data_IF_617779398956
#
_entry.id   IF_617779398956
#
_cell.length_a   1.000
_cell.length_b   1.000
_cell.length_c   1.000
_cell.angle_alpha   90.00
_cell.angle_beta   90.00
_cell.angle_gamma   90.00
#
_symmetry.space_group_name_H-M   'P 1'
#
loop_
_entity.id
_entity.type
_entity.pdbx_description
1 polymer ?
#
# COMPACT_ATOMS: atom_id res chain seq x y z
N UNK A 1 49.32 17.25 1.58
CA UNK A 1 51.04 16.17 2.49
C UNK A 1 50.22 16.15 3.84
N UNK A 2 49.57 15.09 4.58
CA UNK A 2 50.04 13.73 4.20
C UNK A 2 49.68 12.83 5.41
N UNK A 3 48.86 11.86 5.41
CA UNK A 3 47.81 10.68 6.69
C UNK A 3 48.61 10.65 8.18
N UNK A 4 47.83 10.61 9.26
CA UNK A 4 47.88 10.10 10.05
C UNK A 4 46.86 8.92 11.13
N UNK A 5 46.54 7.37 10.65
CA UNK A 5 47.12 6.86 11.59
C UNK A 5 45.22 6.17 12.16
N UNK A 6 44.40 5.81 11.31
CA UNK A 6 43.19 4.58 11.83
C UNK A 6 43.87 3.34 12.84
N UNK A 7 43.42 3.59 14.18
CA UNK A 7 43.93 2.18 14.73
C UNK A 7 42.70 2.60 15.76
N UNK A 8 41.90 1.21 15.83
CA UNK A 8 41.11 0.25 16.68
C UNK A 8 40.29 0.92 17.69
N UNK A 9 39.05 0.52 17.65
CA UNK A 9 38.35 -0.68 18.43
C UNK A 9 36.88 -1.64 18.27
N UNK A 10 37.92 -2.87 18.11
CA UNK A 10 36.98 -4.21 18.12
C UNK A 10 36.27 -3.86 19.52
N UNK A 11 34.76 -4.27 19.87
CA UNK A 11 34.45 -5.23 20.57
C UNK A 11 32.68 -5.47 20.96
N UNK A 12 31.80 -6.55 20.17
CA UNK A 12 31.93 -7.53 21.04
C UNK A 12 30.42 -6.78 22.19
N UNK A 13 29.42 -7.35 21.43
CA UNK A 13 28.75 -7.91 22.72
C UNK A 13 27.78 -8.87 21.92
N UNK A 14 28.08 -10.02 22.02
CA UNK A 14 26.81 -11.14 21.29
C UNK A 14 26.25 -11.00 22.65
N UNK A 15 24.33 -11.12 21.65
CA UNK A 15 23.61 -11.63 22.57
C UNK A 15 23.14 -12.79 22.34
N UNK A 16 23.32 -13.85 22.43
CA UNK A 16 22.55 -14.81 22.49
C UNK A 16 21.48 -15.34 22.81
N UNK A 17 20.28 -14.93 22.13
CA UNK A 17 18.63 -15.04 23.06
C UNK A 17 18.29 -16.56 22.57
N UNK A 18 18.89 -17.11 23.38
CA UNK A 18 18.08 -18.48 23.27
C UNK A 18 16.63 -18.66 23.73
N UNK A 19 15.77 -18.56 22.62
CA UNK A 19 14.39 -18.80 22.19
C UNK A 19 13.80 -20.64 23.12
N UNK A 20 13.57 -20.69 24.32
CA UNK A 20 12.83 -22.01 24.72
C UNK A 20 11.59 -22.06 24.10
N UNK A 21 11.81 -22.80 22.90
CA UNK A 21 10.73 -23.27 22.08
C UNK A 21 9.81 -24.63 23.26
N UNK A 22 9.28 -24.29 23.70
CA UNK A 22 7.99 -25.62 24.28
C UNK A 22 7.55 -25.91 23.57
N UNK A 23 8.11 -27.46 22.40
CA UNK A 23 7.12 -28.08 22.11
C UNK A 23 6.29 -29.19 22.72
N UNK A 24 4.69 -28.51 22.78
CA UNK A 24 3.68 -29.29 23.01
C UNK A 24 3.57 -30.43 22.10
N UNK A 25 3.93 -31.50 22.17
CA UNK A 25 3.53 -33.11 21.47
C UNK A 25 2.47 -33.39 22.12
N UNK A 26 1.73 -33.01 21.34
CA UNK A 26 0.21 -33.82 21.26
C UNK A 26 0.23 -35.15 21.02
N UNK A 27 0.47 -36.54 21.97
CA UNK A 27 0.22 -37.52 21.47
C UNK A 27 -0.92 -37.95 21.27
N UNK A 28 -1.42 -38.42 19.65
CA UNK A 28 -2.84 -39.18 20.30
C UNK A 28 -2.11 -40.68 20.25
N UNK A 29 -3.13 -40.80 21.32
CA UNK A 29 -3.28 -42.29 21.86
C UNK A 29 -4.66 -42.70 21.05
N UNK A 30 -4.22 -43.58 19.81
CA UNK A 30 -5.40 -44.53 19.82
C UNK A 30 -5.69 -45.60 20.60
N UNK A 31 -6.96 -45.56 21.10
CA UNK A 31 -6.97 -46.64 21.86
C UNK A 31 -8.56 -47.20 20.69
N UNK A 32 -8.27 -48.45 20.48
CA UNK A 32 -9.30 -49.48 19.62
C UNK A 32 -9.95 -50.42 21.21
N UNK A 33 -11.44 -50.76 21.38
CA UNK A 33 -11.85 -51.14 21.86
C UNK A 33 -12.22 -51.68 23.01
N UNK A 34 -12.20 -51.49 24.35
CA UNK A 34 -13.57 -52.71 24.72
C UNK A 34 -14.37 -52.03 26.17
N UNK A 35 -15.46 -52.34 26.05
CA UNK A 35 -16.68 -51.55 26.78
C UNK A 35 -16.26 -52.43 28.33
N UNK A 36 -16.09 -50.76 28.98
CA UNK A 36 -16.33 -50.86 30.60
C UNK A 36 -16.96 -49.48 30.74
N UNK A 37 -18.23 -49.22 31.37
CA UNK A 37 -18.29 -47.95 32.18
C UNK A 37 -17.42 -47.78 33.83
N UNK A 38 -17.02 -46.78 33.21
CA UNK A 38 -16.58 -46.13 34.55
C UNK A 38 -16.34 -44.62 34.31
N UNK A 39 -16.94 -43.31 35.00
CA UNK A 39 -17.25 -41.96 34.38
C UNK A 39 -15.81 -41.34 35.07
N UNK A 40 -14.96 -40.66 34.05
CA UNK A 40 -14.19 -39.89 34.02
C UNK A 40 -13.92 -38.74 35.34
N UNK A 41 -13.38 -38.90 36.43
CA UNK A 41 -13.41 -37.29 36.92
C UNK A 41 -12.61 -36.46 36.74
N UNK A 42 -12.43 -35.48 36.23
CA UNK A 42 -11.40 -34.07 35.53
C UNK A 42 -11.22 -33.80 36.59
N UNK A 43 -9.90 -33.88 36.71
CA UNK A 43 -8.97 -32.82 37.68
C UNK A 43 -8.40 -31.57 36.69
N UNK A 44 -9.06 -29.79 37.29
CA UNK A 44 -8.70 -29.61 36.48
C UNK A 44 -7.31 -28.75 37.24
N UNK A 45 -6.05 -28.96 36.54
CA UNK A 45 -4.65 -27.97 36.53
C UNK A 45 -4.67 -26.48 36.57
N UNK A 46 -4.92 -25.93 37.36
CA UNK A 46 -4.28 -24.48 36.86
C UNK A 46 -3.16 -24.43 36.82
N UNK A 47 -3.08 -23.63 35.57
CA UNK A 47 -1.38 -23.15 35.50
C UNK A 47 -1.91 -21.53 35.46
N UNK A 48 -1.03 -20.97 36.58
CA UNK A 48 -0.95 -19.36 36.33
C UNK A 48 0.24 -19.45 35.54
N UNK A 49 0.01 -18.10 34.23
CA UNK A 49 0.74 -18.01 33.24
C UNK A 49 1.31 -16.36 34.09
N UNK A 50 3.06 -16.32 34.81
CA UNK A 50 3.09 -15.16 34.68
C UNK A 50 3.54 -13.70 33.11
N UNK A 51 2.72 -12.90 33.13
CA UNK A 51 3.04 -12.08 32.42
C UNK A 51 4.53 -11.33 32.52
N UNK A 52 5.70 -11.26 32.02
CA UNK A 52 6.26 -10.39 31.78
C UNK A 52 6.10 -9.02 30.70
N UNK A 53 5.83 -8.11 31.66
CA UNK A 53 5.86 -6.69 30.61
C UNK A 53 7.11 -6.19 30.07
N UNK A 54 7.33 -5.83 28.48
CA UNK A 54 8.25 -5.53 27.98
C UNK A 54 7.97 -3.46 27.98
N UNK A 55 9.02 -3.59 28.40
CA UNK A 55 9.18 -1.30 28.25
C UNK A 55 9.66 -1.43 27.28
N UNK A 56 9.10 -0.88 25.99
CA UNK A 56 9.37 -0.61 24.70
C UNK A 56 10.32 1.25 25.10
N UNK A 57 11.83 0.67 24.80
CA UNK A 57 12.52 2.38 24.76
C UNK A 57 12.14 3.54 23.69
N UNK A 58 11.31 4.55 23.80
CA UNK A 58 10.98 5.32 22.54
C UNK A 58 12.03 6.38 22.29
N UNK A 59 12.89 5.87 20.85
CA UNK A 59 13.80 6.50 20.43
C UNK A 59 13.07 7.85 19.76
N UNK A 60 13.12 9.45 19.83
CA UNK A 60 12.93 10.32 19.18
C UNK A 60 13.73 10.63 18.05
N UNK A 61 13.12 11.01 16.80
CA UNK A 61 14.66 11.30 15.72
C UNK A 61 14.10 12.80 15.46
N UNK A 62 14.98 13.53 15.82
CA UNK A 62 14.63 15.04 15.02
C UNK A 62 14.96 15.38 13.50
N UNK A 63 13.97 15.89 12.88
CA UNK A 63 14.43 15.99 11.43
C UNK A 63 14.89 17.23 11.50
N UNK A 64 16.28 17.60 11.24
CA UNK A 64 16.66 19.09 10.93
C UNK A 64 16.51 19.28 9.19
N UNK A 65 15.50 20.18 9.06
CA UNK A 65 14.99 20.78 7.73
C UNK A 65 15.66 21.76 7.54
N UNK A 66 16.72 21.94 6.85
CA UNK A 66 17.28 22.90 5.61
C UNK A 66 16.86 23.76 4.51
N UNK A 67 16.66 24.83 4.81
CA UNK A 67 15.70 25.96 4.31
C UNK A 67 16.94 26.63 3.13
N UNK A 68 17.42 26.61 2.22
CA UNK A 68 17.96 27.04 0.85
C UNK A 68 17.07 28.16 0.47
N UNK A 69 17.26 29.41 0.95
CA UNK A 69 16.47 30.27 0.12
C UNK A 69 18.00 31.03 -0.25
N UNK A 70 18.16 31.21 -1.54
CA UNK A 70 18.77 32.10 -2.32
C UNK A 70 18.20 33.14 -3.32
N UNK A 71 18.01 34.33 -3.33
CA UNK A 71 17.82 35.35 -4.23
C UNK A 71 18.61 35.98 -4.49
N UNK A 72 18.83 36.49 -5.76
CA UNK A 72 19.74 37.23 -6.45
C UNK A 72 19.46 37.95 -7.52
N UNK A 73 19.14 39.11 -7.50
CA UNK A 73 18.25 40.59 -8.44
C UNK A 73 19.80 40.15 -9.77
N UNK A 74 19.51 41.16 -10.50
CA UNK A 74 20.63 42.17 -11.80
C UNK A 74 19.64 42.35 -12.50
N UNK A 75 19.16 43.83 -12.59
CA UNK A 75 19.47 44.98 -13.74
C UNK A 75 20.83 45.40 -13.62
N UNK A 76 21.16 46.13 -14.80
CA UNK A 76 20.62 47.15 -15.91
C UNK A 76 21.42 47.37 -17.16
N UNK A 77 21.33 47.68 -17.70
CA UNK A 77 21.99 49.07 -18.35
C UNK A 77 21.57 49.08 -19.98
N UNK A 78 20.98 50.35 -20.31
CA UNK A 78 20.42 51.16 -21.68
C UNK A 78 21.29 51.32 -22.21
N UNK A 79 21.05 50.93 -23.71
CA UNK A 79 22.14 51.98 -24.97
C UNK A 79 20.81 52.28 -26.01
N UNK A 80 21.11 53.63 -26.21
CA UNK A 80 19.95 54.34 -27.07
C UNK A 80 21.04 54.44 -28.15
N UNK A 81 20.21 54.50 -29.63
CA UNK A 81 21.08 54.78 -31.19
C UNK A 81 19.53 55.10 -31.85
N UNK A 82 19.75 56.36 -32.34
CA UNK A 82 19.14 57.00 -32.97
C UNK A 82 19.18 56.69 -34.51
N UNK A 83 18.04 55.65 -35.32
CA UNK A 83 18.23 55.95 -37.04
C UNK A 83 16.69 56.30 -37.62
N UNK A 84 17.09 57.62 -38.28
CA UNK A 84 16.44 58.25 -38.87
C UNK A 84 15.83 57.59 -40.57
N UNK A 85 14.55 56.96 -40.06
CA UNK A 85 14.09 56.64 -41.74
C UNK A 85 12.70 57.25 -42.23
N UNK A 86 12.37 57.68 -43.12
CA UNK A 86 11.44 58.09 -43.95
C UNK A 86 9.80 57.21 -43.67
N UNK A 87 8.94 58.33 -43.85
CA UNK A 87 7.42 58.00 -43.80
C UNK A 87 6.85 57.28 -45.22
N UNK A 88 6.71 56.13 -45.10
CA UNK A 88 6.52 54.96 -46.15
C UNK A 88 4.42 55.16 -45.60
N UNK A 89 3.89 55.67 -46.45
CA UNK A 89 2.40 55.40 -46.48
C UNK A 89 2.18 54.38 -46.62
N UNK A 90 1.75 53.67 -45.39
CA UNK A 90 1.01 52.49 -45.66
C UNK A 90 -0.81 52.18 -45.42
N UNK A 91 -1.40 51.83 -46.12
CA UNK A 91 -2.72 51.78 -46.25
C UNK A 91 -3.25 50.76 -45.43
N UNK A 92 -3.37 50.99 -43.86
CA UNK A 92 -3.93 49.73 -43.17
C UNK A 92 -5.60 49.39 -43.07
N UNK A 93 -5.91 48.65 -43.25
CA UNK A 93 -7.11 47.49 -43.98
C UNK A 93 -7.37 47.34 -42.44
N UNK A 94 -8.19 47.78 -41.63
CA UNK A 94 -8.66 47.40 -40.07
C UNK A 94 -9.53 46.32 -40.26
N UNK A 95 -8.92 45.32 -40.64
CA UNK A 95 -9.66 43.96 -40.24
C UNK A 95 -10.09 43.83 -38.30
N UNK A 96 -11.20 44.11 -38.08
CA UNK A 96 -12.00 43.79 -36.92
C UNK A 96 -11.48 42.07 -36.95
N UNK A 97 -10.71 41.92 -35.67
CA UNK A 97 -10.26 40.30 -35.35
C UNK A 97 -11.07 40.47 -34.30
N UNK A 98 -12.23 39.64 -34.37
CA UNK A 98 -13.21 39.13 -32.97
C UNK A 98 -12.21 38.26 -32.37
N UNK A 99 -11.64 38.75 -31.58
CA UNK A 99 -11.12 37.99 -30.87
C UNK A 99 -12.09 37.29 -29.77
N UNK A 100 -12.46 36.15 -30.28
CA UNK A 100 -13.14 35.07 -29.55
C UNK A 100 -12.41 34.82 -28.39
N UNK A 101 -12.51 35.50 -27.41
CA UNK A 101 -12.17 34.35 -25.85
C UNK A 101 -12.60 33.11 -25.87
N UNK A 102 -12.15 32.15 -26.01
CA UNK A 102 -12.80 31.46 -25.64
C UNK A 102 -12.58 30.42 -24.18
N UNK A 103 -13.43 30.94 -23.43
CA UNK A 103 -14.05 30.45 -22.01
C UNK A 103 -13.55 29.31 -21.99
N UNK A 104 -12.36 28.15 -21.75
CA UNK A 104 -12.44 27.21 -21.37
C UNK A 104 -13.00 26.56 -20.39
N UNK A 105 -14.15 26.58 -20.18
CA UNK A 105 -14.20 26.59 -18.65
C UNK A 105 -13.71 24.86 -18.07
N UNK A 106 -12.46 24.97 -17.40
CA UNK A 106 -11.99 23.48 -16.66
C UNK A 106 -13.10 23.19 -15.66
N UNK A 107 -13.96 21.93 -16.35
CA UNK A 107 -14.58 21.66 -14.94
C UNK A 107 -13.32 20.92 -13.71
N UNK A 108 -13.99 21.25 -12.41
CA UNK A 108 -13.80 20.63 -11.59
C UNK A 108 -13.52 19.17 -11.62
N UNK A 109 -11.99 18.63 -11.09
CA UNK A 109 -11.64 17.11 -11.23
C UNK A 109 -12.99 16.26 -10.16
N UNK A 110 -13.18 15.29 -10.82
CA UNK A 110 -14.17 14.51 -10.11
C UNK A 110 -13.40 13.81 -8.90
N UNK A 111 -14.82 13.37 -7.74
CA UNK A 111 -14.34 12.53 -6.82
C UNK A 111 -13.86 11.09 -7.18
N UNK A 112 -13.18 10.53 -6.58
CA UNK A 112 -12.79 9.10 -6.83
C UNK A 112 -12.64 8.01 -5.06
N UNK A 113 -13.36 7.49 -5.20
CA UNK A 113 -13.61 6.66 -3.93
C UNK A 113 -12.49 5.38 -4.21
N UNK A 114 -11.61 5.01 -3.31
CA UNK A 114 -11.00 4.14 -3.79
C UNK A 114 -11.01 2.99 -2.35
N UNK A 115 -10.54 1.67 -2.78
CA UNK A 115 -10.84 0.39 -1.73
C UNK A 115 -9.20 -0.04 -1.87
N UNK A 116 -8.28 0.45 -0.71
CA UNK A 116 -7.37 -0.85 -0.82
C UNK A 116 -7.35 -1.78 -0.03
N UNK A 117 -6.61 -3.12 -0.68
CA UNK A 117 -6.43 -3.96 -0.72
C UNK A 117 -5.10 -4.19 -0.18
N UNK A 118 -4.65 -4.81 1.37
CA UNK A 118 -3.23 -4.72 1.88
C UNK A 118 -3.43 -6.11 2.09
N UNK A 119 -1.60 -6.90 1.47
CA UNK A 119 -1.21 -7.91 1.84
C UNK A 119 -0.14 -8.41 3.26
N UNK A 120 -0.70 -9.25 4.08
CA UNK A 120 -0.29 -9.58 5.41
C UNK A 120 -0.08 -11.20 5.31
N UNK A 121 -0.34 -11.89 4.20
CA UNK A 121 -0.45 -13.12 4.01
C UNK A 121 1.27 -13.48 3.68
N UNK A 122 2.33 -12.21 2.92
CA UNK A 122 3.63 -12.96 2.03
C UNK A 122 4.33 -12.33 2.82
N UNK A 123 4.05 -10.88 3.34
CA UNK A 123 5.33 -9.59 4.33
C UNK A 123 5.42 -10.56 5.71
N UNK A 124 6.38 -11.14 5.56
CA UNK A 124 6.30 -11.96 7.49
C UNK A 124 7.29 -10.81 8.12
N UNK A 125 7.68 -9.99 8.20
CA UNK A 125 8.19 -9.01 8.78
C UNK A 125 7.74 -8.01 9.13
N UNK A 126 7.57 -7.10 10.91
CA UNK A 126 6.59 -6.25 11.06
C UNK A 126 7.17 -5.14 9.98
N UNK A 127 8.52 -4.64 9.86
CA UNK A 127 9.03 -3.83 9.75
C UNK A 127 8.65 -3.68 8.10
N UNK A 128 8.32 -4.48 7.10
CA UNK A 128 7.66 -5.28 5.64
C UNK A 128 6.03 -4.27 5.74
N UNK A 129 5.75 -5.20 7.07
CA UNK A 129 4.22 -4.41 6.82
C UNK A 129 4.27 -3.07 7.15
N UNK A 130 5.05 -2.54 7.99
CA UNK A 130 4.80 -1.06 8.36
C UNK A 130 5.35 0.01 6.91
N UNK A 131 5.96 -0.59 6.23
CA UNK A 131 6.13 -0.17 4.66
C UNK A 131 5.43 -0.32 3.85
N UNK A 132 4.68 -1.50 3.63
CA UNK A 132 3.45 -1.38 3.07
C UNK A 132 2.30 -0.40 3.35
N UNK A 133 2.18 -0.41 4.91
CA UNK A 133 1.47 0.68 5.23
C UNK A 133 1.48 1.71 4.70
N UNK A 134 2.92 2.39 5.14
CA UNK A 134 3.29 3.84 4.77
C UNK A 134 2.89 4.24 3.02
N UNK A 135 3.46 3.48 2.64
CA UNK A 135 2.78 3.24 0.74
C UNK A 135 1.17 3.70 0.85
N UNK A 136 0.58 2.71 1.44
CA UNK A 136 -1.25 3.31 1.08
C UNK A 136 -1.39 4.21 1.75
N UNK A 137 -0.91 4.46 2.74
CA UNK A 137 -1.39 6.19 3.36
C UNK A 137 -0.68 7.07 2.71
N UNK A 138 0.86 6.99 2.23
CA UNK A 138 0.99 8.55 0.82
C UNK A 138 0.38 8.05 -0.29
N UNK A 139 -0.22 6.91 -0.69
CA UNK A 139 -1.16 6.80 -2.06
C UNK A 139 -2.68 7.75 -1.18
N UNK A 140 -2.81 7.41 -0.80
CA UNK A 140 -4.13 8.10 -0.12
C UNK A 140 -4.51 9.26 0.15
N UNK A 141 -3.24 10.01 0.61
CA UNK A 141 -3.32 11.56 1.47
C UNK A 141 -3.12 12.09 -0.32
N UNK A 142 -2.42 11.57 -0.95
CA UNK A 142 -2.13 11.57 -2.69
C UNK A 142 -3.55 11.90 -2.88
N UNK A 143 -4.19 11.06 -2.90
CA UNK A 143 -5.35 10.78 -3.83
C UNK A 143 -6.20 12.26 -3.02
N UNK A 144 -6.48 12.06 -1.74
CA UNK A 144 -7.58 13.34 -1.17
C UNK A 144 -7.12 14.55 -1.52
N UNK A 145 -5.66 14.86 -1.52
CA UNK A 145 -5.31 15.87 -2.22
C UNK A 145 -5.59 16.45 -3.82
N UNK A 146 -5.41 15.42 -4.34
CA UNK A 146 -5.79 15.73 -5.65
C UNK A 146 -7.25 15.68 -6.10
N UNK A 147 -7.98 15.49 -5.20
CA UNK A 147 -9.40 14.34 -5.70
C UNK A 147 -10.22 14.95 -4.89
N UNK A 148 -10.54 16.20 -4.37
CA UNK A 148 -11.31 16.90 -3.34
C UNK A 148 -13.14 15.87 -3.08
N UNK A 149 -13.33 15.65 -2.36
CA UNK A 149 -14.83 14.88 -1.72
C UNK A 149 -14.62 13.46 -2.23
N UNK A 150 -13.34 12.74 -2.63
CA UNK A 150 -12.64 11.49 -2.70
C UNK A 150 -12.29 10.95 -1.14
N UNK A 151 -13.21 9.43 -0.70
CA UNK A 151 -13.21 8.65 0.25
C UNK A 151 -11.99 7.52 -0.23
N UNK A 152 -11.63 6.52 0.78
CA UNK A 152 -10.48 5.45 0.80
C UNK A 152 -11.16 4.63 1.57
N UNK A 153 -11.15 3.16 1.45
CA UNK A 153 -11.62 2.09 2.17
C UNK A 153 -10.31 1.13 2.19
N UNK A 154 -9.98 0.66 3.55
CA UNK A 154 -8.82 -0.47 3.79
C UNK A 154 -9.42 -1.83 4.07
N UNK A 155 -9.18 -3.31 3.06
CA UNK A 155 -9.51 -4.29 2.95
C UNK A 155 -8.09 -5.11 3.62
N UNK A 156 -8.28 -6.03 4.58
CA UNK A 156 -6.82 -6.31 4.63
C UNK A 156 -6.57 -8.10 4.89
N UNK A 157 -6.01 -8.76 3.98
CA UNK A 157 -5.90 -10.30 3.86
C UNK A 157 -4.65 -10.86 4.96
N UNK A 158 -4.48 -12.22 4.76
CA UNK A 158 -3.58 -13.37 5.26
C UNK A 158 -3.53 -13.21 6.63
N UNK A 159 -2.23 -13.13 7.39
CA UNK A 159 -2.63 -13.25 8.51
C UNK A 159 -3.15 -11.78 9.86
N UNK A 160 -4.13 -11.13 9.75
CA UNK A 160 -5.04 -10.51 10.55
C UNK A 160 -5.14 -10.61 11.83
N UNK A 161 -5.19 -9.39 12.45
CA UNK A 161 -5.58 -9.66 13.92
C UNK A 161 -7.27 -9.57 14.15
N UNK A 162 -7.41 -9.16 13.18
CA UNK A 162 -9.00 -8.55 12.49
C UNK A 162 -9.74 -8.66 11.72
N UNK A 163 -10.22 -10.09 11.20
CA UNK A 163 -11.28 -10.36 10.15
C UNK A 163 -12.38 -8.52 9.69
N UNK A 164 -11.64 -8.57 8.43
CA UNK A 164 -13.06 -7.05 8.35
C UNK A 164 -13.89 -8.16 7.12
N UNK A 165 -15.35 -7.82 6.87
CA UNK A 165 -16.18 -8.13 5.82
C UNK A 165 -16.09 -7.34 4.81
N UNK A 166 -15.66 -7.57 3.32
CA UNK A 166 -15.08 -6.52 2.78
C UNK A 166 -16.67 -5.57 1.89
N UNK A 167 -17.75 -6.02 2.48
CA UNK A 167 -19.11 -5.35 2.58
C UNK A 167 -18.97 -4.36 3.38
N UNK A 168 -18.26 -4.55 4.71
CA UNK A 168 -18.41 -3.35 5.19
C UNK A 168 -17.13 -2.47 5.03
N UNK A 169 -16.29 -2.48 3.88
CA UNK A 169 -15.30 -1.78 3.49
C UNK A 169 -15.75 -0.63 2.73
N UNK A 170 -16.89 -1.31 1.43
CA UNK A 170 -17.90 -0.28 0.84
C UNK A 170 -18.65 0.73 1.59
N UNK A 171 -18.88 0.68 2.65
CA UNK A 171 -20.31 1.05 3.36
C UNK A 171 -18.92 1.92 4.15
N UNK A 172 -17.92 1.92 4.40
CA UNK A 172 -17.33 2.83 5.82
C UNK A 172 -16.13 3.39 5.18
N UNK A 173 -16.14 4.09 4.10
CA UNK A 173 -14.76 4.65 3.65
C UNK A 173 -14.47 6.01 4.39
N UNK A 174 -13.64 5.92 4.18
CA UNK A 174 -12.71 7.59 5.27
C UNK A 174 -13.03 8.78 4.54
N UNK A 175 -13.33 9.70 4.55
CA UNK A 175 -13.35 11.11 3.68
C UNK A 175 -12.45 11.92 3.93
N UNK A 176 -11.62 11.63 5.22
CA UNK A 176 -10.39 12.29 5.31
C UNK A 176 -9.40 11.21 5.64
N UNK A 177 -7.92 11.77 5.25
CA UNK A 177 -6.73 11.34 5.65
C UNK A 177 -6.34 10.61 7.14
N UNK A 178 -6.97 11.65 8.41
CA UNK A 178 -6.68 11.37 9.51
C UNK A 178 -7.78 10.06 9.95
N UNK A 179 -9.05 9.95 9.38
CA UNK A 179 -9.77 8.84 9.73
C UNK A 179 -9.35 7.74 8.87
N UNK A 180 -9.22 7.28 7.45
CA UNK A 180 -7.96 6.29 6.80
C UNK A 180 -7.09 5.90 7.74
N UNK A 181 -6.07 6.82 7.77
CA UNK A 181 -5.03 6.46 9.11
C UNK A 181 -5.07 5.64 10.18
N UNK A 182 -6.04 5.85 10.85
CA UNK A 182 -6.66 5.58 12.25
C UNK A 182 -7.51 4.26 11.94
N UNK A 183 -7.65 3.66 10.62
CA UNK A 183 -8.46 2.76 10.25
C UNK A 183 -7.29 1.92 9.82
N UNK A 184 -6.51 2.20 8.66
CA UNK A 184 -5.38 1.55 8.50
C UNK A 184 -4.06 0.74 9.38
N UNK A 185 -4.18 1.63 10.31
CA UNK A 185 -3.25 1.58 11.57
C UNK A 185 -4.08 0.53 12.57
N UNK A 186 -5.48 0.05 12.39
CA UNK A 186 -6.04 -0.93 12.92
C UNK A 186 -6.74 -2.48 12.38
N UNK A 187 -6.69 -1.92 10.94
CA UNK A 187 -6.72 -3.03 10.12
C UNK A 187 -5.32 -4.17 9.70
N UNK A 188 -4.07 -3.05 9.58
CA UNK A 188 -2.97 -3.79 9.15
C UNK A 188 -2.26 -4.18 10.35
N UNK A 189 -3.08 -4.63 11.42
CA UNK A 189 -2.53 -5.33 12.47
C UNK A 189 -2.33 -7.19 12.41
N UNK A 190 -0.82 -7.51 12.63
CA UNK A 190 -0.91 -8.94 12.33
C UNK A 190 -1.65 -9.97 13.37
N UNK A 191 -2.44 -10.90 13.07
CA UNK A 191 -2.69 -11.63 14.12
C UNK A 191 -2.06 -13.13 13.22
N UNK A 192 -2.94 -13.95 14.80
CA UNK A 192 -2.52 -15.43 14.27
C UNK A 192 -3.28 -16.14 13.06
N UNK A 193 -4.03 -15.65 12.89
CA UNK A 193 -5.09 -16.11 11.62
C UNK A 193 -5.11 -15.87 10.57
N UNK A 194 -4.27 -17.35 9.84
CA UNK A 194 -3.82 -17.32 8.07
C UNK A 194 -5.09 -17.53 7.51
N UNK A 195 -5.68 -16.79 6.64
CA UNK A 195 -6.42 -17.14 5.94
C UNK A 195 -6.10 -18.03 4.62
N UNK A 196 -6.91 -18.89 4.11
CA UNK A 196 -7.00 -19.47 2.91
C UNK A 196 -6.59 -18.21 1.64
N UNK A 197 -5.65 -18.75 0.79
CA UNK A 197 -5.46 -17.29 -0.21
C UNK A 197 -6.31 -17.45 -1.20
N UNK A 198 -7.03 -18.75 -1.40
CA UNK A 198 -8.15 -18.82 -2.49
C UNK A 198 -8.93 -18.05 -1.99
N UNK A 199 -9.34 -18.29 -0.48
CA UNK A 199 -10.71 -17.43 -0.40
C UNK A 199 -10.39 -16.00 0.03
N UNK A 200 -9.50 -15.38 -0.14
CA UNK A 200 -9.06 -14.23 -0.22
C UNK A 200 -9.53 -13.62 -1.32
N UNK A 201 -8.88 -14.65 -2.68
CA UNK A 201 -8.86 -13.72 -3.67
C UNK A 201 -10.66 -14.31 -4.22
N UNK A 202 -11.17 -15.15 -3.84
CA UNK A 202 -12.36 -15.47 -3.95
C UNK A 202 -13.06 -14.25 -3.49
N UNK A 203 -13.08 -13.74 -2.28
CA UNK A 203 -13.19 -12.41 -1.50
C UNK A 203 -13.31 -10.95 -2.79
N UNK A 204 -12.17 -11.12 -2.71
CA UNK A 204 -12.15 -9.66 -3.99
C UNK A 204 -13.07 -9.89 -5.13
N UNK A 205 -12.67 -11.16 -5.78
CA UNK A 205 -13.58 -11.65 -7.21
C UNK A 205 -15.06 -11.08 -7.08
N UNK A 206 -15.46 -11.88 -6.02
CA UNK A 206 -17.26 -11.75 -5.55
C UNK A 206 -17.69 -10.59 -4.79
N UNK A 207 -16.51 -9.81 -4.38
CA UNK A 207 -17.61 -8.82 -3.55
C UNK A 207 -18.06 -7.97 -4.52
N UNK A 208 -19.54 -7.82 -3.47
CA UNK A 208 -20.28 -6.56 -3.99
C UNK A 208 -20.66 -5.51 -3.02
N UNK A 209 -21.29 -4.62 -3.59
CA UNK A 209 -21.16 -3.47 -2.45
C UNK A 209 -22.20 -2.59 -3.54
N UNK A 210 -22.42 -1.51 -3.04
CA UNK A 210 -23.57 -0.96 -3.75
C UNK A 210 -22.85 -0.09 -4.52
N UNK A 211 -23.80 0.10 -6.11
CA UNK A 211 -23.30 0.42 -7.39
C UNK A 211 -22.90 1.36 -7.45
N UNK A 212 -21.98 2.09 -8.05
CA UNK A 212 -21.31 3.55 -8.22
C UNK A 212 -20.66 4.32 -6.76
N UNK A 213 -20.81 2.97 -5.91
CA UNK A 213 -19.56 3.86 -4.59
C UNK A 213 -18.18 3.74 -4.42
N UNK A 214 -17.68 2.90 -5.10
CA UNK A 214 -15.79 3.02 -5.69
C UNK A 214 -16.02 2.91 -6.64
N UNK A 215 -14.92 3.67 -7.32
CA UNK A 215 -14.10 4.08 -8.35
C UNK A 215 -13.09 3.11 -9.05
N UNK A 216 -12.14 2.63 -7.64
CA UNK A 216 -10.78 2.46 -8.04
C UNK A 216 -10.17 1.23 -6.78
N UNK A 217 -9.63 0.05 -7.06
CA UNK A 217 -9.28 -1.27 -6.30
C UNK A 217 -8.18 -0.36 -6.64
N UNK A 218 -7.07 -0.76 -5.21
CA UNK A 218 -5.64 -0.62 -4.85
C UNK A 218 -5.40 -2.24 -4.51
N UNK A 219 -4.85 -2.69 -5.35
CA UNK A 219 -4.38 -4.48 -5.05
C UNK A 219 -2.80 -4.51 -4.64
N UNK A 220 -2.73 -4.18 -3.52
CA UNK A 220 -1.23 -5.00 -2.96
C UNK A 220 -1.10 -6.22 -2.96
N UNK A 221 0.49 -6.30 -3.86
CA UNK A 221 1.22 -7.53 -3.39
C UNK A 221 2.51 -7.67 -2.89
N UNK A 222 2.55 -8.48 -1.96
CA UNK A 222 4.18 -8.86 -1.20
C UNK A 222 4.82 -9.90 -1.18
N UNK A 223 4.60 -10.74 -2.59
CA UNK A 223 5.25 -11.73 -2.96
C UNK A 223 6.41 -11.32 -3.98
N UNK A 224 7.24 -12.16 -3.82
CA UNK A 224 8.32 -11.79 -4.85
C UNK A 224 7.80 -12.15 -6.40
N UNK A 225 7.49 -13.63 -6.35
CA UNK A 225 6.88 -14.08 -7.65
C UNK A 225 5.15 -14.59 -7.28
N UNK A 226 4.22 -14.64 -8.14
CA UNK A 226 3.08 -15.46 -8.05
C UNK A 226 3.30 -16.89 -7.88
N UNK A 227 4.85 -17.35 -8.25
CA UNK A 227 5.25 -19.16 -8.89
C UNK A 227 6.31 -19.15 -7.28
N UNK A 228 6.10 -18.69 -6.32
CA UNK A 228 6.79 -18.79 -5.50
C UNK A 228 7.14 -20.17 -4.75
N UNK A 229 8.20 -20.54 -5.03
CA UNK A 229 8.73 -22.08 -4.94
C UNK A 229 8.37 -22.81 -3.34
N UNK A 230 8.25 -22.03 -2.24
CA UNK A 230 7.95 -22.77 -1.07
C UNK A 230 6.25 -23.42 -1.02
N UNK A 231 6.03 -23.36 -1.89
CA UNK A 231 4.41 -24.17 -2.33
C UNK A 231 4.71 -25.14 -3.15
N UNK A 232 5.82 -25.65 -2.86
CA UNK A 232 5.78 -27.44 -3.39
C UNK A 232 4.43 -28.40 -3.66
N UNK A 233 3.22 -27.79 -3.68
CA UNK A 233 2.19 -28.73 -3.95
C UNK A 233 1.84 -28.08 -5.41
N UNK A 234 1.59 -29.04 -6.23
CA UNK A 234 1.05 -29.59 -7.06
C UNK A 234 -0.11 -28.78 -8.03
N UNK A 235 -0.78 -29.30 -6.54
CA UNK A 235 -2.30 -28.76 -6.37
C UNK A 235 -2.27 -27.13 -6.44
N UNK A 236 -1.69 -26.42 -5.77
CA UNK A 236 -1.60 -24.74 -5.69
C UNK A 236 -1.25 -24.57 -7.19
N UNK A 237 -0.28 -24.80 -7.62
CA UNK A 237 0.04 -24.10 -9.08
C UNK A 237 -0.83 -24.25 -10.01
N UNK A 238 -1.21 -25.14 -10.01
CA UNK A 238 -3.15 -25.59 -11.38
C UNK A 238 -3.86 -25.02 -10.38
N UNK A 239 -4.41 -24.36 -9.03
CA UNK A 239 -5.31 -23.57 -8.60
C UNK A 239 -4.88 -22.21 -9.23
N UNK A 240 -3.93 -21.81 -8.59
CA UNK A 240 -3.17 -20.21 -9.14
C UNK A 240 -3.19 -20.24 -10.92
N UNK A 241 -3.14 -20.90 -11.36
CA UNK A 241 -2.64 -21.04 -12.72
C UNK A 241 -4.12 -20.78 -13.50
N UNK A 242 -4.97 -21.14 -13.03
CA UNK A 242 -6.21 -21.33 -13.61
C UNK A 242 -7.74 -20.72 -12.83
N UNK A 243 -7.39 -20.47 -11.44
CA UNK A 243 -8.24 -19.22 -11.04
C UNK A 243 -7.52 -18.17 -10.67
N UNK A 244 -6.55 -17.51 -10.74
CA UNK A 244 -5.83 -16.80 -9.86
C UNK A 244 -5.59 -15.43 -11.60
N UNK A 245 -6.87 -15.08 -11.63
CA UNK A 245 -7.58 -13.34 -12.05
C UNK A 245 -7.70 -12.70 -11.26
N UNK A 246 -6.88 -11.30 -11.00
CA UNK A 246 -7.89 -10.36 -10.26
C UNK A 246 -8.48 -9.72 -11.16
N UNK A 247 -9.61 -9.97 -11.57
CA UNK A 247 -11.13 -9.82 -11.94
C UNK A 247 -12.52 -9.64 -11.41
N UNK A 248 -12.58 -8.52 -10.78
CA UNK A 248 -13.34 -8.34 -9.44
C UNK A 248 -15.01 -7.90 -10.01
N UNK A 249 -16.14 -8.97 -10.04
CA UNK A 249 -17.39 -8.63 -10.25
C UNK A 249 -17.67 -7.71 -10.06
N UNK A 250 -17.22 -6.33 -8.95
CA UNK A 250 -17.80 -5.32 -8.93
C UNK A 250 -16.79 -4.15 -9.67
N UNK A 251 -17.85 -3.08 -10.75
CA UNK A 251 -17.41 -2.77 -11.89
C UNK A 251 -16.61 -1.34 -11.55
N UNK A 252 -15.31 -1.71 -10.82
CA UNK A 252 -14.30 -1.14 -10.92
C UNK A 252 -14.04 0.26 -12.18
N UNK A 253 -13.93 1.28 -12.07
CA UNK A 253 -13.35 2.26 -13.27
C UNK A 253 -12.00 1.88 -13.76
N UNK A 254 -10.89 1.73 -12.56
CA UNK A 254 -9.72 1.83 -12.33
C UNK A 254 -9.10 0.42 -11.55
N UNK A 255 -8.35 -0.66 -12.20
CA UNK A 255 -8.20 -1.49 -11.13
C UNK A 255 -6.59 -1.66 -10.81
N UNK A 256 -5.34 -1.34 -9.82
CA UNK A 256 -4.22 -0.92 -10.23
C UNK A 256 -3.65 -2.41 -8.96
N UNK A 257 -2.99 -2.95 -9.77
CA UNK A 257 -1.97 -3.61 -8.91
C UNK A 257 -0.50 -3.45 -8.60
N UNK A 258 -0.55 -3.47 -7.55
CA UNK A 258 1.11 -2.84 -7.41
C UNK A 258 1.89 -4.23 -6.24
N UNK A 259 2.29 -4.42 -6.98
CA UNK A 259 3.99 -5.70 -7.27
C UNK A 259 5.16 -5.13 -6.05
N UNK A 260 5.30 -5.04 -5.18
CA UNK A 260 6.07 -4.66 -3.79
C UNK A 260 7.49 -5.21 -3.73
N UNK A 261 7.36 -6.37 -4.55
CA UNK A 261 8.86 -7.25 -4.78
C UNK A 261 9.04 -7.90 -6.24
N UNK A 262 8.19 -7.37 -7.05
CA UNK A 262 8.83 -7.75 -8.95
C UNK A 262 7.80 -8.89 -9.32
N UNK A 263 7.18 -9.75 -8.64
CA UNK A 263 6.40 -10.17 -9.05
C UNK A 263 5.28 -10.03 -10.29
N UNK A 264 5.64 -10.28 -11.42
CA UNK A 264 4.80 -10.49 -12.57
C UNK A 264 2.99 -10.70 -12.58
N UNK A 265 2.46 -9.68 -13.12
CA UNK A 265 0.98 -10.17 -12.93
C UNK A 265 0.51 -10.08 -14.75
N UNK A 266 1.32 -10.06 -15.55
CA UNK A 266 0.78 -10.51 -16.93
C UNK A 266 -0.12 -11.45 -17.24
N UNK A 267 -1.14 -11.24 -17.74
CA UNK A 267 -1.96 -12.35 -17.55
C UNK A 267 -3.47 -12.74 -16.63
N UNK A 268 -2.73 -12.08 -15.39
CA UNK A 268 -3.25 -12.14 -14.09
C UNK A 268 -4.33 -11.18 -13.47
N UNK A 269 -4.63 -10.53 -14.67
CA UNK A 269 -5.72 -8.96 -14.04
C UNK A 269 -6.22 -8.82 -14.96
N UNK A 270 -7.37 -8.74 -15.33
CA UNK A 270 -8.47 -8.21 -15.92
C UNK A 270 -7.56 -7.27 -17.26
N UNK A 271 -8.45 -7.27 -17.75
CA UNK A 271 -8.63 -5.81 -18.98
C UNK A 271 -8.36 -4.22 -18.98
N UNK A 272 -9.14 -4.28 -17.66
CA UNK A 272 -9.19 -3.03 -16.57
C UNK A 272 -7.95 -2.52 -15.79
N UNK A 273 -7.12 -3.59 -15.70
CA UNK A 273 -6.14 -3.86 -14.62
C UNK A 273 -5.00 -2.82 -15.21
N UNK A 274 -3.81 -2.27 -14.38
CA UNK A 274 -2.74 -2.03 -14.53
C UNK A 274 -1.72 -2.38 -13.74
N UNK A 275 -1.04 -2.67 -13.68
CA UNK A 275 0.41 -3.53 -12.91
C UNK A 275 1.24 -2.53 -12.87
N UNK A 276 1.70 -2.08 -11.38
CA UNK A 276 2.76 -1.09 -10.96
C UNK A 276 3.55 -1.71 -10.40
N UNK A 277 5.43 -1.87 -10.40
CA UNK A 277 6.26 -2.81 -9.80
C UNK A 277 6.67 -1.40 -9.10
N UNK A 278 6.91 -1.57 -7.53
CA UNK A 278 7.33 -0.77 -6.55
C UNK A 278 8.21 -1.36 -6.10
N UNK A 279 9.34 -1.13 -5.61
CA UNK A 279 10.28 -1.60 -4.47
C UNK A 279 10.06 -0.99 -3.48
N UNK A 280 9.51 -1.87 -2.35
CA UNK A 280 8.92 -2.24 -1.16
C UNK A 280 10.32 -0.93 -0.10
N UNK A 281 11.02 -1.28 -0.59
CA UNK A 281 12.21 -0.58 0.00
C UNK A 281 12.63 0.47 -0.55
N UNK A 282 12.83 0.96 -1.22
CA UNK A 282 13.09 2.37 -1.78
C UNK A 282 12.11 3.02 -3.14
N UNK A 283 10.73 2.61 -2.62
CA UNK A 283 9.75 3.21 -3.62
C UNK A 283 9.89 5.25 -3.06
N UNK A 284 9.96 6.06 -4.47
CA UNK A 284 10.08 7.20 -4.49
C UNK A 284 8.77 8.35 -4.92
N UNK A 285 8.36 9.46 -4.35
CA UNK A 285 7.73 10.47 -4.96
C UNK A 285 6.36 9.82 -6.93
N UNK A 286 7.99 9.55 -7.39
CA UNK A 286 7.28 9.00 -8.94
C UNK A 286 6.79 7.89 -8.72
N UNK A 287 6.85 6.80 -7.94
CA UNK A 287 6.32 5.54 -8.04
C UNK A 287 5.13 5.49 -7.50
N UNK A 288 4.93 6.49 -6.54
CA UNK A 288 3.41 7.25 -5.77
C UNK A 288 2.55 7.75 -6.71
N UNK A 289 2.93 8.83 -7.31
CA UNK A 289 2.34 9.53 -8.74
C UNK A 289 1.96 8.87 -9.42
N UNK A 290 2.40 7.89 -10.27
CA UNK A 290 1.99 6.93 -11.15
C UNK A 290 1.09 5.87 -10.85
N UNK A 291 0.94 5.38 -9.19
CA UNK A 291 -0.24 4.68 -8.72
C UNK A 291 -1.27 5.65 -8.39
N UNK A 292 -1.19 6.94 -8.18
CA UNK A 292 -2.19 7.93 -7.69
C UNK A 292 -3.14 8.06 -9.43
N UNK A 293 -2.27 8.16 -10.48
CA UNK A 293 -2.31 9.08 -11.88
C UNK A 293 -3.49 7.91 -12.51
N UNK A 294 -2.68 6.44 -11.88
CA UNK A 294 -3.54 4.98 -12.40
C UNK A 294 -4.90 4.81 -11.72
N UNK A 295 -5.39 5.46 -10.17
CA UNK A 295 -6.24 5.49 -9.59
C UNK A 295 -7.45 6.60 -10.29
N UNK A 296 -6.68 7.24 -11.12
CA UNK A 296 -8.16 8.25 -11.04
C UNK A 296 -8.11 8.63 -12.45
N UNK A 297 -6.98 7.69 -13.36
CA UNK A 297 -7.54 8.13 -15.33
C UNK A 297 -8.88 7.54 -15.45
#
# INVERSE_FOLDING_TARGET
MGPAVRKALTGLIGIDLALGIALVVLVNIVGNSDGNTSKPTSTATTVETESTELIETVTSFTINTTTDTNTTNSSPIASTDAITTTPTTTTTTTTTTTTTTTTTTTTAPRSINCVCVADLQYISKAKEIDKEKSLILIVTDTLFKERQGSAAGIWVYGSVAQKTDFTNVFNNMSDTYEKFESEANTAMQRGSSVNDLGANFSTINTATGPQGKVDSLLFMWGAEEIRTSKLNQSNFRDFVEKNWVIGPSYNYTNIVVVSLQGANFTGHVDDRGKIINVDLNDYKDEDVEKIVDALIS
#
